data_IF_673842818348
#
_entry.id   IF_673842818348
#
_cell.length_a   1.000
_cell.length_b   1.000
_cell.length_c   1.000
_cell.angle_alpha   90.00
_cell.angle_beta   90.00
_cell.angle_gamma   90.00
#
_symmetry.space_group_name_H-M   'P 1'
#
loop_
_entity.id
_entity.type
_entity.pdbx_description
1 polymer ?
#
# COMPACT_ATOMS: atom_id res chain seq x y z
N UNK A 1 -69.10 39.11 -20.86
CA UNK A 1 -68.85 38.89 -21.77
C UNK A 1 -67.21 38.92 -22.15
N UNK A 2 -66.20 38.38 -22.71
CA UNK A 2 -64.91 38.50 -23.17
C UNK A 2 -63.80 39.09 -22.05
N UNK A 3 -63.00 37.97 -21.62
CA UNK A 3 -61.92 38.13 -22.65
C UNK A 3 -60.69 36.82 -21.69
N UNK A 4 -60.69 35.52 -22.53
CA UNK A 4 -59.65 34.46 -22.18
C UNK A 4 -58.28 34.94 -23.01
N UNK A 5 -57.37 35.22 -21.82
CA UNK A 5 -55.80 35.01 -22.72
C UNK A 5 -55.12 34.66 -21.56
N UNK A 6 -54.94 33.02 -21.70
CA UNK A 6 -53.89 31.87 -22.27
C UNK A 6 -52.25 32.96 -21.61
N UNK A 7 -51.23 32.06 -21.23
CA UNK A 7 -49.64 31.94 -20.83
C UNK A 7 -49.30 32.79 -19.86
N UNK A 8 -48.68 32.28 -19.44
CA UNK A 8 -47.31 31.38 -19.46
C UNK A 8 -47.13 31.34 -17.57
N UNK A 9 -47.15 29.37 -17.53
CA UNK A 9 -46.50 28.88 -16.50
C UNK A 9 -44.81 28.85 -16.61
N UNK A 10 -44.12 29.63 -15.48
CA UNK A 10 -42.76 29.94 -15.43
C UNK A 10 -41.85 29.54 -14.39
N UNK A 11 -42.14 28.17 -14.21
CA UNK A 11 -41.31 27.32 -13.35
C UNK A 11 -40.10 27.26 -13.68
N UNK A 12 -39.46 28.56 -13.64
CA UNK A 12 -37.80 28.19 -13.60
C UNK A 12 -36.95 27.49 -12.25
N UNK A 13 -36.90 26.33 -12.53
CA UNK A 13 -36.18 25.56 -11.28
C UNK A 13 -34.95 25.33 -12.07
N UNK A 14 -34.54 26.51 -11.74
CA UNK A 14 -32.77 26.22 -11.89
C UNK A 14 -32.26 25.33 -11.43
N UNK A 15 -31.78 24.24 -12.31
CA UNK A 15 -31.15 22.84 -11.64
C UNK A 15 -29.79 23.03 -11.42
N UNK A 16 -29.11 23.17 -10.39
CA UNK A 16 -27.80 23.35 -10.23
C UNK A 16 -27.39 22.30 -10.53
N UNK A 17 -26.51 22.10 -11.46
CA UNK A 17 -25.80 20.80 -11.74
C UNK A 17 -24.53 20.90 -10.78
N UNK A 18 -24.70 20.61 -9.97
CA UNK A 18 -23.07 20.08 -8.75
C UNK A 18 -22.16 19.11 -9.40
N UNK A 19 -21.50 19.94 -10.11
CA UNK A 19 -20.28 18.82 -10.69
C UNK A 19 -19.58 18.30 -9.35
N UNK A 20 -20.40 16.97 -9.67
CA UNK A 20 -19.45 16.26 -8.47
C UNK A 20 -18.09 15.84 -8.81
N UNK A 21 -17.02 16.64 -8.60
CA UNK A 21 -15.76 16.15 -8.88
C UNK A 21 -15.79 15.12 -7.90
N UNK A 22 -15.99 13.85 -8.76
CA UNK A 22 -15.30 12.28 -8.24
C UNK A 22 -14.47 12.62 -7.88
N UNK A 23 -13.49 13.19 -6.84
CA UNK A 23 -11.67 12.51 -6.51
C UNK A 23 -11.86 11.07 -6.12
N UNK A 24 -11.14 10.67 -7.26
CA UNK A 24 -10.92 9.49 -6.94
C UNK A 24 -10.04 9.11 -6.02
N UNK A 25 -11.06 8.44 -4.89
CA UNK A 25 -10.24 8.28 -4.03
C UNK A 25 -8.76 7.73 -4.00
N UNK A 26 -7.96 8.57 -3.46
CA UNK A 26 -6.69 8.06 -3.58
C UNK A 26 -6.28 6.31 -3.27
N UNK A 27 -6.36 5.89 -3.78
CA UNK A 27 -6.43 4.72 -3.26
C UNK A 27 -5.11 3.50 -4.37
N UNK A 28 -4.45 3.96 -4.47
CA UNK A 28 -3.21 3.45 -5.22
C UNK A 28 -2.18 3.67 -4.54
N UNK A 29 -1.82 2.04 -4.22
CA UNK A 29 -0.71 1.74 -3.38
C UNK A 29 0.36 1.08 -4.18
N UNK A 30 1.48 0.66 -3.83
CA UNK A 30 3.03 -0.30 -3.93
C UNK A 30 3.66 -0.53 -2.85
N UNK A 31 4.23 -1.64 -3.19
CA UNK A 31 5.03 -2.47 -2.26
C UNK A 31 6.47 -2.72 -3.27
N UNK A 32 7.83 -1.89 -2.60
CA UNK A 32 8.89 -2.52 -3.37
C UNK A 32 9.65 -3.21 -2.27
N UNK A 33 10.44 -4.32 -2.60
CA UNK A 33 11.59 -4.94 -1.49
C UNK A 33 12.30 -5.23 -2.33
N UNK A 34 13.79 -5.05 -2.35
CA UNK A 34 15.18 -5.16 -2.04
C UNK A 34 15.77 -6.60 -1.32
N UNK A 35 16.02 -7.53 -2.30
CA UNK A 35 16.59 -8.70 -1.74
C UNK A 35 17.93 -9.54 -2.11
N UNK A 36 18.84 -10.18 -1.84
CA UNK A 36 20.32 -10.47 -2.03
C UNK A 36 19.90 -11.89 -2.04
N UNK A 37 18.92 -12.96 -1.37
CA UNK A 37 18.90 -13.89 -0.99
C UNK A 37 19.51 -14.41 -0.09
N UNK A 38 20.17 -13.19 1.29
CA UNK A 38 20.51 -13.62 2.38
C UNK A 38 20.52 -11.92 3.17
N UNK A 39 19.05 -12.28 3.86
CA UNK A 39 18.63 -10.77 5.04
C UNK A 39 19.64 -11.10 5.93
N UNK A 40 20.02 -11.83 6.57
CA UNK A 40 21.07 -12.11 7.99
C UNK A 40 22.38 -11.20 7.58
N UNK A 41 22.73 -11.03 6.81
CA UNK A 41 24.10 -10.37 6.12
C UNK A 41 23.54 -9.08 5.48
N UNK A 42 23.37 -9.16 4.36
CA UNK A 42 22.97 -8.03 3.16
C UNK A 42 21.46 -7.23 3.67
N UNK A 43 20.25 -7.17 4.98
CA UNK A 43 19.36 -6.73 4.92
C UNK A 43 18.30 -6.85 4.34
N UNK A 44 16.70 -6.55 4.38
CA UNK A 44 15.84 -6.54 3.51
C UNK A 44 15.67 -4.89 3.01
N UNK A 45 15.71 -4.32 1.78
CA UNK A 45 15.10 -2.72 1.32
C UNK A 45 13.61 -2.86 1.41
N UNK A 46 13.12 -1.79 2.04
CA UNK A 46 11.56 -2.15 1.81
C UNK A 46 11.15 -0.52 1.59
N UNK A 47 10.50 -0.30 0.44
CA UNK A 47 9.68 0.50 -0.04
C UNK A 47 8.30 0.64 -0.23
N UNK A 48 7.27 1.08 0.27
CA UNK A 48 5.85 1.50 0.44
C UNK A 48 5.46 2.93 -0.26
N UNK A 49 4.09 2.82 -0.34
CA UNK A 49 3.56 4.22 -1.15
C UNK A 49 1.92 3.59 -0.58
N UNK A 50 1.76 4.41 -0.53
CA UNK A 50 -0.37 4.32 -0.14
C UNK A 50 -0.87 5.60 -0.62
N UNK A 51 -1.85 5.70 -0.64
CA UNK A 51 -2.66 7.22 -1.10
C UNK A 51 -2.30 7.76 -2.18
N UNK A 52 -1.70 7.40 -3.16
CA UNK A 52 -1.61 8.10 -4.29
C UNK A 52 -2.96 8.06 -5.12
N UNK A 53 -2.79 8.96 -5.98
CA UNK A 53 -3.74 9.33 -6.99
C UNK A 53 -3.87 8.65 -8.05
N UNK A 54 -2.57 7.88 -8.58
CA UNK A 54 -2.54 7.26 -9.92
C UNK A 54 -1.55 5.81 -9.27
N UNK A 55 -1.31 4.71 -10.31
CA UNK A 55 -0.66 3.68 -9.51
C UNK A 55 1.11 3.49 -10.35
N UNK A 56 1.21 4.73 -11.09
CA UNK A 56 2.56 5.25 -11.70
C UNK A 56 3.54 5.94 -10.91
N UNK A 57 2.36 6.52 -9.90
CA UNK A 57 3.13 7.44 -8.77
C UNK A 57 3.82 6.49 -7.67
N UNK A 58 2.78 5.80 -7.53
CA UNK A 58 2.81 4.82 -6.28
C UNK A 58 3.61 4.11 -6.27
N UNK A 59 3.91 3.29 -7.61
CA UNK A 59 5.28 2.58 -8.04
C UNK A 59 6.77 3.57 -7.87
N UNK A 60 6.19 4.03 -8.52
CA UNK A 60 7.82 5.16 -8.67
C UNK A 60 8.29 5.63 -7.10
N UNK A 61 7.12 6.09 -6.41
CA UNK A 61 8.01 6.16 -4.73
C UNK A 61 7.80 4.88 -4.15
N UNK A 62 7.52 3.85 -4.23
CA UNK A 62 7.99 3.03 -3.69
C UNK A 62 9.32 1.96 -3.78
N UNK A 63 9.76 1.97 -5.35
CA UNK A 63 10.85 1.91 -5.65
C UNK A 63 11.93 2.80 -4.89
N UNK A 64 11.57 4.07 -5.40
CA UNK A 64 12.56 5.18 -4.92
C UNK A 64 12.88 5.05 -3.35
N UNK A 65 11.98 4.79 -2.53
CA UNK A 65 12.02 4.59 -1.08
C UNK A 65 12.74 3.66 -0.78
N UNK A 66 12.45 2.06 -1.46
CA UNK A 66 13.59 1.22 -1.49
C UNK A 66 15.00 1.11 -1.88
N UNK A 67 15.01 1.76 -2.93
CA UNK A 67 16.64 2.17 -3.41
C UNK A 67 17.01 3.27 -2.26
N UNK A 68 16.67 3.97 -1.85
CA UNK A 68 16.96 4.76 -0.43
C UNK A 68 17.48 4.26 0.73
N UNK A 69 17.15 3.19 0.72
CA UNK A 69 17.53 2.23 2.18
C UNK A 69 18.75 2.51 2.26
N UNK A 70 18.81 3.29 3.73
CA UNK A 70 20.29 3.09 4.17
C UNK A 70 20.98 2.24 5.20
N UNK A 71 20.15 1.23 5.54
CA UNK A 71 20.46 0.16 6.52
C UNK A 71 20.74 -1.09 5.90
N UNK A 72 19.81 -0.86 4.42
CA UNK A 72 20.15 -2.42 3.22
C UNK A 72 20.77 -1.78 2.24
N UNK A 73 21.76 -1.46 2.26
CA UNK A 73 22.33 -0.48 1.02
C UNK A 73 22.53 -1.45 -0.36
N UNK A 74 23.17 -2.99 0.09
CA UNK A 74 23.25 -3.80 -0.79
C UNK A 74 21.85 -4.69 -1.59
N UNK A 75 21.06 -4.91 -0.42
CA UNK A 75 19.81 -4.91 -0.97
C UNK A 75 18.99 -4.10 -1.82
N UNK A 76 18.90 -2.82 -1.40
CA UNK A 76 18.51 -1.85 -2.06
C UNK A 76 18.69 -1.32 -3.54
N UNK A 77 20.00 -2.13 -4.31
CA UNK A 77 20.52 -1.92 -5.18
C UNK A 77 20.01 -3.35 -6.15
N UNK A 78 18.76 -4.31 -5.60
CA UNK A 78 17.73 -4.84 -6.36
C UNK A 78 16.29 -4.80 -5.93
N UNK A 79 15.89 -3.87 -5.52
CA UNK A 79 15.07 -3.34 -5.40
C UNK A 79 13.84 -3.50 -6.83
N UNK A 80 12.95 -4.15 -6.38
CA UNK A 80 11.97 -4.56 -7.34
C UNK A 80 10.71 -4.24 -6.85
N UNK A 81 9.55 -4.05 -7.50
CA UNK A 81 8.06 -4.09 -7.27
C UNK A 81 7.40 -5.62 -7.14
N UNK A 82 7.04 -5.73 -6.17
CA UNK A 82 6.41 -6.59 -5.51
C UNK A 82 4.92 -7.03 -5.31
N UNK A 83 4.31 -5.85 -5.44
CA UNK A 83 2.96 -5.64 -5.24
C UNK A 83 2.50 -4.03 -5.49
N UNK A 84 1.65 -4.02 -6.76
CA UNK A 84 0.34 -3.00 -6.32
C UNK A 84 -0.58 -3.30 -5.94
N UNK A 85 -0.92 -2.52 -5.14
CA UNK A 85 -2.83 -2.62 -4.34
C UNK A 85 -3.37 -1.53 -4.40
N UNK A 86 -5.06 -1.68 -3.94
CA UNK A 86 -6.23 -0.62 -4.15
C UNK A 86 -7.17 -0.87 -3.01
N UNK A 87 -7.31 -0.13 -1.95
CA UNK A 87 -7.96 0.16 -0.83
C UNK A 87 -7.73 -1.11 -0.08
N UNK A 88 -6.50 -1.65 -0.03
CA UNK A 88 -5.89 -2.74 0.30
C UNK A 88 -4.84 -2.61 1.50
N UNK A 89 -4.34 -3.29 2.31
CA UNK A 89 -3.33 -3.33 3.37
C UNK A 89 -2.01 -4.01 3.14
N UNK A 90 -0.84 -3.48 3.22
CA UNK A 90 0.66 -4.11 3.27
C UNK A 90 0.72 -4.50 5.08
N UNK A 91 1.89 -5.55 5.02
CA UNK A 91 2.46 -6.13 6.33
C UNK A 91 3.98 -6.26 5.59
N UNK A 92 4.97 -6.01 6.67
CA UNK A 92 6.12 -6.27 6.35
C UNK A 92 6.55 -6.79 8.01
N UNK A 93 6.90 -7.99 7.83
CA UNK A 93 7.26 -8.87 9.28
C UNK A 93 8.93 -8.78 9.27
N UNK A 94 9.22 -8.64 10.49
CA UNK A 94 10.98 -9.15 10.87
C UNK A 94 11.15 -10.49 11.93
N UNK A 95 12.13 -10.93 12.07
CA UNK A 95 13.16 -11.81 13.28
C UNK A 95 13.70 -10.66 13.68
N UNK A 96 13.28 -9.97 14.79
CA UNK A 96 13.88 -8.69 15.27
C UNK A 96 15.30 -8.69 16.30
N UNK A 97 15.72 -10.00 16.00
CA UNK A 97 17.30 -10.70 15.78
C UNK A 97 18.40 -10.42 14.64
N UNK A 98 19.46 -9.38 15.40
CA UNK A 98 20.21 -8.95 13.97
C UNK A 98 20.75 -10.14 13.82
N UNK A 99 21.23 -9.93 12.52
CA UNK A 99 21.68 -11.39 11.49
C UNK A 99 20.71 -12.71 11.16
N UNK A 100 19.38 -12.67 11.60
CA UNK A 100 18.84 -13.67 11.12
C UNK A 100 18.19 -13.67 9.56
N UNK A 101 17.68 -14.85 9.63
CA UNK A 101 17.17 -14.33 8.03
C UNK A 101 16.07 -14.31 7.12
N UNK A 102 14.77 -14.56 8.86
CA UNK A 102 13.51 -14.07 9.19
C UNK A 102 13.13 -12.86 8.53
N UNK A 103 12.43 -12.97 7.22
CA UNK A 103 11.95 -11.34 6.92
C UNK A 103 11.04 -11.83 6.12
N UNK A 104 9.35 -11.24 5.76
CA UNK A 104 7.80 -11.60 5.14
C UNK A 104 7.33 -10.50 5.10
N UNK A 105 6.54 -10.31 3.76
CA UNK A 105 5.66 -9.64 3.48
C UNK A 105 4.47 -9.72 3.13
N UNK A 106 3.57 -9.19 2.69
CA UNK A 106 2.10 -9.40 2.39
C UNK A 106 1.08 -8.13 2.06
N UNK A 107 0.47 -8.06 1.24
CA UNK A 107 -0.64 -7.94 0.83
C UNK A 107 -2.11 -8.14 0.97
N UNK A 108 -3.36 -7.33 1.56
CA UNK A 108 -4.23 -8.38 1.68
C UNK A 108 -5.65 -7.16 1.80
N UNK A 109 -6.77 -7.82 1.50
CA UNK A 109 -7.99 -6.55 1.95
C UNK A 109 -8.32 -5.85 3.51
N UNK A 110 -7.23 -6.25 4.50
CA UNK A 110 -7.35 -6.00 5.76
C UNK A 110 -6.10 -5.94 6.37
N UNK A 111 -6.04 -5.31 7.57
CA UNK A 111 -4.44 -4.64 8.19
C UNK A 111 -4.46 -6.64 8.86
N UNK A 112 -5.26 -7.17 9.43
CA UNK A 112 -5.06 -8.36 10.58
C UNK A 112 -4.49 -9.64 9.27
N UNK A 113 -4.92 -9.57 8.16
CA UNK A 113 -4.98 -10.23 7.58
C UNK A 113 -3.59 -9.85 6.85
N UNK A 114 -3.21 -9.01 6.02
CA UNK A 114 -1.98 -9.07 5.76
C UNK A 114 -0.77 -8.97 6.75
N UNK A 115 -1.22 -8.58 8.04
CA UNK A 115 -0.13 -9.48 9.34
C UNK A 115 0.17 -10.88 9.51
N UNK A 116 -0.51 -11.38 9.54
CA UNK A 116 -0.69 -12.57 9.65
C UNK A 116 0.00 -13.78 8.68
N UNK A 117 -0.03 -13.03 7.11
CA UNK A 117 0.68 -13.38 6.11
C UNK A 117 2.39 -13.37 6.02
N UNK A 118 2.31 -11.86 6.66
CA UNK A 118 3.58 -11.77 6.60
C UNK A 118 4.55 -12.21 7.58
N UNK A 119 3.84 -12.33 8.52
CA UNK A 119 4.48 -13.02 9.93
C UNK A 119 4.47 -14.54 9.43
N UNK A 120 3.93 -15.17 8.53
CA UNK A 120 3.76 -16.35 8.17
C UNK A 120 5.36 -16.92 7.39
N UNK A 121 5.03 -15.75 6.42
CA UNK A 121 6.63 -15.92 5.88
C UNK A 121 7.66 -15.62 6.21
N UNK A 122 7.58 -14.87 6.97
CA UNK A 122 8.76 -14.09 7.65
C UNK A 122 9.53 -15.88 9.16
N UNK A 123 8.52 -16.49 9.59
CA UNK A 123 8.72 -17.34 9.98
C UNK A 123 8.94 -18.84 9.36
N UNK A 124 8.25 -19.26 7.83
CA UNK A 124 9.31 -19.74 7.04
C UNK A 124 10.60 -19.52 6.88
N UNK A 125 11.06 -18.23 6.68
CA UNK A 125 12.36 -17.92 5.89
C UNK A 125 13.03 -17.67 7.23
N UNK A 126 12.84 -17.67 8.83
CA UNK A 126 13.33 -17.71 9.65
C UNK A 126 14.20 -19.20 10.05
N UNK A 127 13.19 -19.69 9.42
CA UNK A 127 14.03 -21.42 9.94
C UNK A 127 13.18 -21.88 11.43
N UNK A 128 12.90 -23.48 11.46
CA UNK A 128 12.33 -23.80 12.88
C UNK A 128 13.22 -23.27 13.66
N UNK A 129 14.29 -23.32 14.30
CA UNK A 129 15.18 -22.55 15.11
C UNK A 129 14.80 -20.95 15.89
N UNK A 130 13.76 -20.59 14.88
CA UNK A 130 13.62 -19.08 15.62
C UNK A 130 11.59 -18.79 15.41
N UNK A 131 11.13 -19.88 15.50
CA UNK A 131 9.69 -19.93 15.49
C UNK A 131 9.17 -19.00 16.25
N UNK A 132 8.23 -18.51 16.48
CA UNK A 132 7.95 -17.53 16.95
C UNK A 132 8.36 -16.08 17.53
N UNK A 133 9.32 -15.69 16.23
CA UNK A 133 10.06 -14.82 17.14
C UNK A 133 9.76 -13.38 16.18
N UNK A 134 9.35 -13.81 14.74
CA UNK A 134 8.89 -13.00 13.88
C UNK A 134 7.81 -11.77 14.33
N UNK A 135 7.68 -10.75 14.52
CA UNK A 135 6.68 -9.48 14.53
C UNK A 135 6.81 -8.23 13.42
N UNK A 136 5.31 -7.95 13.07
CA UNK A 136 5.70 -6.95 12.10
C UNK A 136 6.15 -5.91 12.72
N UNK A 137 6.67 -5.10 11.31
CA UNK A 137 7.63 -4.11 11.80
C UNK A 137 6.79 -2.87 10.98
N UNK A 138 5.97 -3.16 9.86
CA UNK A 138 5.25 -1.94 9.48
C UNK A 138 3.98 -2.45 9.04
N UNK A 139 2.93 -2.20 9.35
CA UNK A 139 1.65 -2.49 8.72
C UNK A 139 0.48 -1.27 8.02
N UNK A 140 0.53 -0.82 7.09
CA UNK A 140 -0.47 0.53 6.79
C UNK A 140 -1.62 0.27 5.81
N UNK A 141 -3.01 0.45 5.37
CA UNK A 141 -3.67 0.20 3.89
C UNK A 141 -3.92 1.43 3.65
N UNK A 142 -4.11 1.65 2.39
CA UNK A 142 -4.58 2.06 1.43
C UNK A 142 -5.57 2.65 2.01
N UNK A 143 -6.39 4.23 1.75
CA UNK A 143 -7.52 4.58 2.22
C UNK A 143 -8.20 4.26 3.22
N UNK A 144 -7.58 3.62 4.20
CA UNK A 144 -8.04 2.95 5.86
C UNK A 144 -6.84 2.67 6.33
N UNK A 145 -7.30 3.85 7.85
CA UNK A 145 -6.57 3.80 8.99
C UNK A 145 -6.92 3.14 10.02
#
# INVERSE_FOLDING_TARGET
MRSLSKRVLGLAALAAASAAVTHAARAEGALAIGWTGDVARDGLAVGTAINYATREQAIATAIEYCRNSKQAKKAAQTCKLVATFRRECYAVAYDPKPGTPGAGWAVAADKATAEERAIAICEASAGTDRQGTCRTEEAKCDTNE
#
